data_IF_269095407538
#
_entry.id   IF_269095407538
#
_cell.length_a   1.000
_cell.length_b   1.000
_cell.length_c   1.000
_cell.angle_alpha   90.00
_cell.angle_beta   90.00
_cell.angle_gamma   90.00
#
_symmetry.space_group_name_H-M   'P 1'
#
loop_
_entity.id
_entity.type
_entity.pdbx_description
1 polymer ?
#
# COMPACT_ATOMS: atom_id res chain seq x y z
N UNK A 1 6.67 26.08 -5.56
CA UNK A 1 7.81 25.44 -4.39
C UNK A 1 6.92 24.16 -4.35
N UNK A 2 7.80 23.01 -4.44
CA UNK A 2 7.05 21.91 -4.26
C UNK A 2 6.93 21.33 -3.03
N UNK A 3 5.71 20.56 -3.01
CA UNK A 3 5.01 20.17 -1.90
C UNK A 3 6.15 18.89 -1.70
N UNK A 4 7.00 19.16 -0.33
CA UNK A 4 7.87 17.88 -0.09
C UNK A 4 6.53 17.05 1.24
N UNK A 5 6.32 15.86 0.36
CA UNK A 5 5.75 14.69 0.97
C UNK A 5 6.11 14.55 2.14
N UNK A 6 5.62 14.69 3.34
CA UNK A 6 6.10 14.47 4.66
C UNK A 6 5.99 12.95 4.56
N UNK A 7 7.01 11.54 5.04
CA UNK A 7 6.93 10.77 4.94
C UNK A 7 6.48 10.32 6.30
N UNK A 8 5.42 9.11 6.37
CA UNK A 8 4.24 8.85 7.44
C UNK A 8 5.18 8.37 8.21
N UNK A 9 4.90 7.85 9.50
CA UNK A 9 5.37 6.54 11.25
C UNK A 9 6.09 5.73 10.46
N UNK A 10 5.07 4.94 9.58
CA UNK A 10 5.55 3.82 8.84
C UNK A 10 6.64 3.72 8.06
N UNK A 11 6.29 4.52 7.10
CA UNK A 11 7.64 5.00 6.11
C UNK A 11 8.81 5.62 6.70
N UNK A 12 8.94 6.42 7.88
CA UNK A 12 10.28 6.20 8.94
C UNK A 12 10.77 5.09 9.65
N UNK A 13 9.86 4.44 9.80
CA UNK A 13 10.06 3.18 10.38
C UNK A 13 10.86 1.83 9.38
N UNK A 14 9.99 1.95 8.34
CA UNK A 14 10.84 1.20 7.24
C UNK A 14 12.48 1.70 6.76
N UNK A 15 12.64 2.87 7.16
CA UNK A 15 13.84 3.49 6.59
C UNK A 15 14.57 3.26 7.92
N UNK A 16 14.33 1.99 8.71
CA UNK A 16 15.49 1.59 9.96
C UNK A 16 16.55 2.19 9.77
N UNK A 17 17.32 2.85 10.65
CA UNK A 17 18.68 3.46 11.07
C UNK A 17 20.03 2.22 11.59
N UNK A 18 20.28 2.35 10.07
CA UNK A 18 21.55 1.06 9.80
C UNK A 18 22.15 0.54 8.77
N UNK A 19 20.90 0.37 8.27
CA UNK A 19 20.76 -0.50 6.20
C UNK A 19 21.40 0.18 5.65
N UNK A 20 22.83 -0.28 4.97
CA UNK A 20 23.62 0.52 4.18
C UNK A 20 22.84 0.67 2.84
N UNK A 21 22.77 2.26 2.37
CA UNK A 21 22.12 2.40 1.09
C UNK A 21 22.56 1.90 -0.03
N UNK A 22 22.21 1.26 -0.79
CA UNK A 22 22.69 0.78 -2.52
C UNK A 22 23.02 2.45 -3.18
N UNK A 23 23.94 2.60 -3.60
CA UNK A 23 24.04 3.37 -5.08
C UNK A 23 23.86 3.11 -5.77
N UNK A 24 23.63 4.01 -7.18
CA UNK A 24 23.02 3.88 -7.93
C UNK A 24 23.51 3.32 -8.97
N UNK A 25 24.95 2.78 -9.02
CA UNK A 25 25.80 2.10 -9.95
C UNK A 25 25.20 0.57 -9.57
N UNK A 26 25.42 0.15 -7.59
CA UNK A 26 25.19 -1.00 -7.18
C UNK A 26 23.52 -1.47 -8.00
N UNK A 27 22.62 -0.83 -7.97
CA UNK A 27 21.61 -1.19 -8.14
C UNK A 27 21.31 -1.83 -9.41
N UNK A 28 22.07 -1.38 -10.36
CA UNK A 28 22.34 -2.11 -11.57
C UNK A 28 22.95 -3.39 -11.97
N UNK A 29 24.21 -3.12 -10.69
CA UNK A 29 24.67 -4.25 -10.64
C UNK A 29 24.02 -5.38 -10.53
N UNK A 30 23.26 -4.89 -8.84
CA UNK A 30 22.05 -6.40 -8.42
C UNK A 30 20.95 -7.01 -9.30
N UNK A 31 20.74 -5.63 -10.39
CA UNK A 31 19.65 -6.21 -11.15
C UNK A 31 20.27 -6.80 -12.41
N UNK A 32 21.04 -7.01 -12.48
CA UNK A 32 21.88 -8.10 -13.32
C UNK A 32 21.99 -9.32 -12.33
N UNK A 33 22.77 -9.29 -11.30
CA UNK A 33 22.73 -10.29 -10.35
C UNK A 33 21.69 -11.30 -10.17
N UNK A 34 20.41 -10.85 -9.96
CA UNK A 34 19.40 -11.02 -10.27
C UNK A 34 18.78 -12.33 -10.33
N UNK A 35 19.69 -12.40 -11.79
CA UNK A 35 19.41 -12.90 -13.09
C UNK A 35 20.49 -14.16 -13.11
N UNK A 36 21.60 -13.94 -12.50
CA UNK A 36 22.86 -15.11 -12.27
C UNK A 36 22.15 -16.35 -11.76
N UNK A 37 22.82 -17.45 -12.82
CA UNK A 37 22.37 -19.30 -12.54
C UNK A 37 22.91 -19.35 -11.05
N UNK A 38 24.21 -18.55 -10.55
CA UNK A 38 24.98 -18.86 -9.54
C UNK A 38 23.04 -18.04 -8.11
N UNK A 39 22.86 -19.19 -7.33
CA UNK A 39 22.27 -18.75 -5.91
C UNK A 39 22.96 -17.90 -4.85
N UNK A 40 23.75 -18.05 -5.05
CA UNK A 40 24.38 -17.07 -4.30
C UNK A 40 23.79 -15.27 -3.92
N UNK A 41 24.16 -15.06 -6.03
CA UNK A 41 24.49 -13.88 -6.40
C UNK A 41 22.72 -13.70 -6.73
N UNK A 42 21.83 -14.65 -7.11
CA UNK A 42 20.95 -14.51 -6.75
C UNK A 42 20.27 -14.02 -5.17
N UNK A 43 20.50 -14.25 -4.51
CA UNK A 43 20.18 -14.25 -2.44
C UNK A 43 20.36 -12.93 -2.11
N UNK A 44 21.45 -12.67 -2.90
CA UNK A 44 22.61 -10.90 -3.09
C UNK A 44 21.53 -10.02 -3.49
N UNK A 45 21.15 -10.46 -4.54
CA UNK A 45 20.36 -9.50 -5.09
C UNK A 45 19.11 -8.87 -4.64
N UNK A 46 18.71 -10.34 -4.04
CA UNK A 46 17.05 -9.89 -3.49
C UNK A 46 17.38 -9.59 -2.20
N UNK A 47 18.65 -9.66 -1.12
CA UNK A 47 18.62 -8.64 -0.01
C UNK A 47 18.77 -7.46 -0.27
N UNK A 48 19.60 -6.84 -1.75
CA UNK A 48 20.03 -5.20 -1.58
C UNK A 48 18.86 -5.04 -2.26
N UNK A 49 17.90 -5.09 -3.31
CA UNK A 49 17.25 -4.93 -4.03
C UNK A 49 15.49 -4.06 -2.83
N UNK A 50 15.99 -4.47 -2.21
CA UNK A 50 14.89 -4.35 -0.81
C UNK A 50 14.43 -3.13 -1.02
N UNK A 51 13.45 -2.20 -0.68
CA UNK A 51 13.00 -0.67 -0.69
C UNK A 51 13.95 -0.06 0.66
N UNK A 52 14.14 -0.65 1.84
CA UNK A 52 14.90 -0.36 2.58
C UNK A 52 16.17 -0.02 2.15
N UNK A 53 16.88 -0.40 1.22
CA UNK A 53 18.17 -0.15 0.75
C UNK A 53 18.17 0.42 -0.38
N UNK A 54 17.50 0.47 -1.56
CA UNK A 54 17.01 1.46 -2.82
C UNK A 54 16.44 2.55 -2.15
N UNK A 55 15.27 2.78 -1.69
CA UNK A 55 14.84 3.95 -0.92
C UNK A 55 14.04 4.92 -2.03
N UNK A 56 13.85 4.39 -3.40
CA UNK A 56 13.20 4.95 -4.60
C UNK A 56 12.37 3.72 -5.57
N UNK A 57 11.37 4.22 -6.03
CA UNK A 57 10.61 3.08 -6.69
C UNK A 57 11.54 3.22 -8.14
N UNK A 58 11.87 1.96 -8.67
CA UNK A 58 12.47 1.75 -9.88
C UNK A 58 11.75 0.69 -10.30
N UNK A 59 11.01 0.84 -11.72
CA UNK A 59 10.22 -0.38 -12.07
C UNK A 59 11.48 -2.08 -12.47
N UNK A 60 12.15 -1.33 -13.17
CA UNK A 60 13.41 -2.93 -13.34
C UNK A 60 13.70 -3.26 -11.82
N UNK A 61 13.89 -2.92 -10.70
CA UNK A 61 13.99 -3.42 -9.42
C UNK A 61 12.66 -3.87 -8.65
N UNK A 62 11.78 -3.71 -9.05
CA UNK A 62 10.66 -4.50 -8.60
C UNK A 62 10.03 -5.60 -9.84
N UNK A 63 10.40 -5.15 -11.44
CA UNK A 63 10.30 -6.95 -12.14
C UNK A 63 11.45 -7.54 -11.85
N UNK A 64 12.66 -7.71 -10.91
CA UNK A 64 13.71 -8.45 -10.82
C UNK A 64 12.87 -9.20 -9.27
N UNK A 65 12.74 -8.22 -8.24
CA UNK A 65 12.33 -8.99 -6.87
C UNK A 65 10.78 -9.78 -7.16
N UNK A 66 10.29 -9.59 -8.21
CA UNK A 66 9.24 -10.36 -8.66
C UNK A 66 9.53 -11.38 -9.24
N UNK A 67 10.23 -11.84 -9.95
CA UNK A 67 10.73 -12.88 -10.75
C UNK A 67 10.81 -13.58 -9.40
N UNK A 68 11.93 -13.48 -8.32
CA UNK A 68 12.58 -13.61 -7.27
C UNK A 68 11.42 -14.37 -6.02
N UNK A 69 10.43 -13.55 -6.10
CA UNK A 69 9.50 -14.59 -5.32
C UNK A 69 9.17 -15.91 -5.49
N UNK A 70 9.01 -15.97 -7.36
CA UNK A 70 9.10 -17.61 -8.33
C UNK A 70 10.30 -18.25 -7.95
N UNK A 71 11.66 -17.93 -7.15
CA UNK A 71 12.63 -18.39 -7.54
C UNK A 71 12.92 -20.07 -6.73
N UNK A 72 13.91 -20.74 -8.09
CA UNK A 72 13.63 -21.84 -7.24
C UNK A 72 14.21 -22.29 -5.76
N UNK A 73 15.28 -21.66 -5.06
CA UNK A 73 15.76 -21.25 -4.41
C UNK A 73 14.69 -20.55 -3.43
N UNK A 74 14.98 -21.06 -1.93
CA UNK A 74 13.77 -20.83 -0.85
C UNK A 74 14.75 -19.63 -0.32
N UNK A 75 15.61 -19.54 0.05
CA UNK A 75 16.18 -18.52 0.93
C UNK A 75 16.33 -16.88 -0.20
N UNK A 76 16.48 -17.76 -1.08
CA UNK A 76 16.03 -16.52 -2.50
C UNK A 76 14.36 -15.88 -2.25
N UNK A 77 13.37 -16.84 -2.38
CA UNK A 77 12.43 -16.16 -2.19
C UNK A 77 11.89 -15.68 -1.15
N UNK A 78 12.41 -15.99 0.26
CA UNK A 78 12.31 -15.23 1.41
C UNK A 78 12.41 -13.83 1.35
N UNK A 79 14.02 -14.20 1.03
CA UNK A 79 14.39 -12.39 1.02
C UNK A 79 13.42 -11.73 0.00
N UNK A 80 13.17 -12.29 -1.09
CA UNK A 80 12.37 -11.16 -2.30
C UNK A 80 11.22 -10.84 -1.11
N UNK A 81 10.24 -12.07 -0.49
CA UNK A 81 8.92 -11.99 0.73
C UNK A 81 9.09 -10.91 1.05
N UNK A 82 10.22 -10.83 1.93
CA UNK A 82 10.80 -9.73 3.10
C UNK A 82 10.30 -8.07 2.05
N UNK A 83 10.80 -8.19 0.88
CA UNK A 83 10.83 -7.00 0.74
C UNK A 83 9.02 -5.81 0.29
N UNK A 84 8.13 -6.97 0.71
CA UNK A 84 6.29 -6.80 0.81
C UNK A 84 6.49 -5.85 2.26
N UNK A 85 7.24 -6.22 3.31
CA UNK A 85 7.03 -5.58 4.51
C UNK A 85 7.69 -4.89 4.60
N UNK A 86 8.76 -4.33 3.85
CA UNK A 86 9.31 -3.01 3.59
C UNK A 86 9.54 -2.01 2.95
N UNK A 87 7.51 -1.86 2.39
CA UNK A 87 7.50 -0.71 1.63
C UNK A 87 6.81 -1.03 -0.05
N UNK A 88 6.56 -2.13 0.01
CA UNK A 88 5.88 -3.65 -0.76
C UNK A 88 5.29 -2.40 -1.70
N UNK A 89 5.42 -2.86 -2.90
CA UNK A 89 4.27 -2.15 -4.52
C UNK A 89 3.16 -3.36 -4.48
N UNK A 90 2.45 -3.03 -3.36
CA UNK A 90 1.45 -3.96 -3.21
C UNK A 90 0.17 -3.80 -3.90
N UNK A 91 0.19 -2.33 -4.57
CA UNK A 91 -0.81 -2.14 -5.78
C UNK A 91 -0.69 -2.52 -7.23
N UNK A 92 1.05 -3.21 -7.00
CA UNK A 92 1.20 -4.15 -8.54
C UNK A 92 0.28 -5.24 -9.03
N UNK A 93 -0.58 -5.51 -10.02
CA UNK A 93 -1.28 -6.38 -10.25
C UNK A 93 -1.15 -7.83 -10.64
N UNK A 94 0.74 -7.69 -10.88
CA UNK A 94 1.45 -9.20 -10.82
C UNK A 94 1.25 -9.55 -10.00
N UNK A 95 1.51 -9.41 -8.62
CA UNK A 95 1.40 -9.90 -7.23
C UNK A 95 0.19 -10.77 -7.32
N UNK A 96 -1.10 -10.75 -7.60
CA UNK A 96 -1.87 -11.47 -7.50
C UNK A 96 -1.85 -13.03 -8.30
N UNK A 97 -1.29 -12.58 -9.63
CA UNK A 97 -1.03 -13.64 -10.33
C UNK A 97 0.33 -14.41 -9.65
N UNK A 98 1.30 -13.76 -8.79
CA UNK A 98 2.14 -14.72 -8.33
C UNK A 98 1.81 -15.33 -7.46
N UNK A 99 1.11 -14.44 -6.30
CA UNK A 99 0.30 -15.28 -4.93
C UNK A 99 -0.64 -16.60 -5.50
N UNK A 100 -1.01 -16.28 -6.69
CA UNK A 100 -2.07 -17.28 -6.96
C UNK A 100 -0.82 -18.70 -7.34
N UNK A 101 0.12 -18.70 -7.70
CA UNK A 101 1.06 -20.31 -8.37
C UNK A 101 1.40 -20.25 -7.20
N UNK A 102 2.06 -19.56 -6.16
CA UNK A 102 2.66 -19.78 -5.38
C UNK A 102 1.88 -20.22 -4.10
N UNK A 103 0.87 -20.24 -3.91
CA UNK A 103 -0.25 -20.91 -2.95
C UNK A 103 -0.69 -22.03 -3.59
N UNK A 104 -0.64 -22.39 -4.92
CA UNK A 104 -0.25 -23.84 -5.29
C UNK A 104 0.99 -24.94 -5.24
N UNK A 105 2.08 -24.22 -5.33
CA UNK A 105 3.53 -24.68 -4.96
C UNK A 105 4.22 -24.68 -3.68
N UNK A 106 4.05 -23.55 -2.99
CA UNK A 106 4.86 -23.33 -1.90
C UNK A 106 5.08 -24.28 -0.64
N UNK A 107 6.07 -24.70 -0.71
CA UNK A 107 5.75 -25.71 0.63
C UNK A 107 6.56 -25.16 2.10
N UNK A 108 7.59 -24.22 1.89
CA UNK A 108 8.09 -23.21 3.17
C UNK A 108 7.37 -22.31 3.65
N UNK A 109 7.38 -22.35 5.11
CA UNK A 109 6.77 -21.83 6.31
C UNK A 109 6.28 -20.69 6.49
N UNK A 110 7.69 -20.26 5.70
CA UNK A 110 7.97 -18.40 5.80
C UNK A 110 6.89 -17.99 4.95
N UNK A 111 7.61 -17.94 3.96
CA UNK A 111 6.43 -17.71 2.56
C UNK A 111 5.35 -17.73 2.61
N UNK A 112 4.95 -19.13 3.19
CA UNK A 112 3.70 -18.85 3.42
C UNK A 112 3.09 -18.24 4.39
N UNK A 113 3.93 -18.13 5.68
CA UNK A 113 3.52 -16.85 6.58
C UNK A 113 3.33 -15.79 6.18
N UNK A 114 3.98 -15.14 4.80
CA UNK A 114 4.40 -13.93 3.89
C UNK A 114 2.87 -13.66 3.65
N UNK A 115 2.75 -14.98 2.69
CA UNK A 115 1.45 -15.15 1.89
C UNK A 115 0.09 -14.81 2.77
N UNK A 116 -0.13 -15.65 3.97
CA UNK A 116 -1.16 -15.47 4.81
C UNK A 116 -1.38 -13.76 5.23
N UNK A 117 -0.71 -13.37 6.04
CA UNK A 117 -0.13 -11.67 6.04
C UNK A 117 -0.77 -10.87 5.19
N UNK A 118 -0.29 -10.90 4.26
CA UNK A 118 -0.89 -9.89 2.73
C UNK A 118 -2.53 -10.40 2.68
N UNK A 119 -2.77 -11.56 2.48
CA UNK A 119 -4.16 -11.75 2.17
C UNK A 119 -4.82 -11.21 3.21
N UNK A 120 -4.55 -11.68 4.56
CA UNK A 120 -5.18 -10.53 5.76
C UNK A 120 -5.42 -9.14 5.53
N UNK A 121 -4.32 -8.88 5.19
CA UNK A 121 -4.22 -7.29 5.01
C UNK A 121 -5.20 -7.47 4.03
N UNK A 122 -5.15 -7.19 2.66
CA UNK A 122 -6.41 -7.77 1.85
C UNK A 122 -7.69 -7.83 2.04
N UNK A 123 -8.14 -8.40 2.54
CA UNK A 123 -9.69 -8.65 2.96
C UNK A 123 -9.78 -7.67 4.18
N UNK A 124 -8.83 -7.59 5.30
CA UNK A 124 -9.33 -6.20 5.92
C UNK A 124 -9.47 -4.72 4.91
N UNK A 125 -8.85 -4.72 3.84
CA UNK A 125 -9.23 -3.61 3.36
C UNK A 125 -9.79 -3.30 2.08
N UNK A 126 -10.26 -4.70 1.50
CA UNK A 126 -11.79 -4.59 0.88
C UNK A 126 -13.12 -4.62 1.83
N UNK A 127 -13.19 -5.19 3.06
CA UNK A 127 -13.66 -4.94 4.52
C UNK A 127 -14.12 -3.80 4.46
N UNK A 128 -13.06 -2.74 4.84
CA UNK A 128 -12.95 -1.50 5.22
C UNK A 128 -13.87 -0.69 3.92
N UNK A 129 -13.80 -0.90 2.40
CA UNK A 129 -14.45 -0.60 1.35
C UNK A 129 -15.49 -0.85 1.36
N UNK A 130 -15.74 -2.02 1.48
CA UNK A 130 -17.21 -2.18 1.43
C UNK A 130 -18.07 -1.61 3.18
N UNK A 131 -17.43 -1.72 3.59
CA UNK A 131 -18.01 -1.09 5.09
C UNK A 131 -18.12 0.73 4.61
N UNK A 132 -16.78 1.29 4.09
CA UNK A 132 -17.54 3.05 3.34
C UNK A 132 -18.24 2.89 2.15
N UNK A 133 -18.63 1.75 1.31
CA UNK A 133 -19.65 1.83 -0.09
C UNK A 133 -21.32 1.61 1.09
N UNK A 134 -21.17 1.11 2.13
CA UNK A 134 -22.21 1.03 2.75
C UNK A 134 -22.75 2.18 3.41
N UNK A 135 -22.19 2.71 4.20
CA UNK A 135 -22.32 4.15 4.36
C UNK A 135 -22.99 5.39 4.05
N UNK A 136 -24.25 5.17 4.07
CA UNK A 136 -24.65 6.34 3.07
C UNK A 136 -24.09 7.35 2.82
N UNK A 137 -24.34 8.65 2.35
CA UNK A 137 -23.47 9.25 1.90
C UNK A 137 -24.67 10.81 2.96
N UNK A 138 -25.28 10.03 3.07
CA UNK A 138 -26.85 10.38 4.73
C UNK A 138 -26.18 10.19 5.53
N UNK A 139 -25.45 9.91 5.98
CA UNK A 139 -24.61 8.80 7.85
C UNK A 139 -25.25 9.33 8.85
N UNK A 140 -25.41 11.09 8.89
CA UNK A 140 -25.88 11.90 9.94
C UNK A 140 -26.90 12.06 10.33
N UNK A 141 -27.34 12.30 11.23
CA UNK A 141 -28.31 12.87 11.57
C UNK A 141 -28.57 14.30 12.15
N UNK A 142 -28.96 15.21 11.73
CA UNK A 142 -28.86 16.82 11.68
C UNK A 142 -29.94 17.67 11.39
N UNK A 143 -30.09 18.88 11.56
CA UNK A 143 -30.66 19.71 10.74
C UNK A 143 -29.92 20.25 9.49
N UNK A 144 -31.08 20.36 8.07
CA UNK A 144 -30.76 20.43 7.27
C UNK A 144 -31.07 21.89 6.98
N UNK A 145 -29.49 22.83 6.81
CA UNK A 145 -29.61 24.10 6.25
C UNK A 145 -30.44 24.61 5.36
N UNK A 146 -30.85 23.80 4.29
CA UNK A 146 -31.90 24.54 3.12
C UNK A 146 -33.37 25.05 3.82
N UNK A 147 -33.91 22.89 4.44
CA UNK A 147 -35.57 23.14 4.80
C UNK A 147 -35.66 22.92 5.84
N UNK A 148 -34.75 23.24 6.75
CA UNK A 148 -34.91 23.39 8.35
C UNK A 148 -34.95 21.84 8.92
N UNK A 149 -35.44 21.09 8.18
CA UNK A 149 -36.35 19.86 8.78
C UNK A 149 -34.91 19.13 9.66
N UNK A 150 -34.93 19.30 10.89
CA UNK A 150 -34.33 18.71 12.41
C UNK A 150 -34.66 17.13 12.39
N UNK A 151 -33.49 16.76 12.91
CA UNK A 151 -33.00 14.77 13.32
C UNK A 151 -33.33 14.05 11.67
N UNK A 152 -33.04 14.85 10.27
CA UNK A 152 -33.09 14.09 9.26
C UNK A 152 -31.61 13.41 8.80
N UNK A 153 -31.48 12.70 7.95
CA UNK A 153 -30.28 12.25 7.41
C UNK A 153 -29.62 13.09 6.25
N UNK A 154 -28.41 13.56 6.96
CA UNK A 154 -28.11 15.06 6.25
C UNK A 154 -26.21 14.43 5.97
N UNK A 155 -25.97 15.42 4.84
CA UNK A 155 -24.62 15.32 4.24
C UNK A 155 -23.85 16.76 4.75
N UNK A 156 -22.57 16.81 4.55
CA UNK A 156 -21.90 17.85 4.05
C UNK A 156 -21.61 18.23 3.08
N UNK A 157 -22.42 19.36 2.52
CA UNK A 157 -21.88 20.14 1.13
C UNK A 157 -20.70 21.24 1.23
N UNK A 158 -19.37 20.55 0.47
CA UNK A 158 -18.55 21.40 1.00
C UNK A 158 -18.51 22.40 -0.10
N UNK A 159 -19.61 22.53 -0.86
CA UNK A 159 -19.35 23.69 -1.93
C UNK A 159 -20.12 24.99 -1.94
N UNK A 160 -21.22 24.84 -0.49
CA UNK A 160 -21.85 26.01 0.40
C UNK A 160 -21.58 26.35 1.55
N UNK A 161 -20.93 27.63 1.75
CA UNK A 161 -20.62 28.06 3.50
C UNK A 161 -22.01 28.30 4.21
N UNK A 162 -22.15 28.13 5.41
CA UNK A 162 -23.50 28.97 6.09
C UNK A 162 -22.55 29.68 6.87
N UNK A 163 -23.19 30.49 7.39
CA UNK A 163 -22.68 31.83 8.43
C UNK A 163 -22.77 30.88 10.25
N UNK A 164 -21.50 30.90 10.54
CA UNK A 164 -21.74 29.92 12.03
C UNK A 164 -21.05 30.96 13.27
N UNK A 165 -20.97 30.57 14.54
CA UNK A 165 -21.03 31.92 15.38
C UNK A 165 -19.13 31.71 15.27
N UNK A 166 -19.07 30.44 15.44
CA UNK A 166 -17.16 30.45 14.97
C UNK A 166 -16.45 30.77 13.27
N UNK A 167 -17.55 31.35 12.47
CA UNK A 167 -16.76 31.66 11.37
C UNK A 167 -17.82 31.14 10.10
N UNK A 168 -17.45 30.78 9.50
CA UNK A 168 -18.06 30.17 8.05
C UNK A 168 -17.93 28.62 8.23
N UNK A 169 -18.41 27.54 7.86
CA UNK A 169 -18.81 26.13 7.78
C UNK A 169 -19.11 25.40 6.43
N UNK A 170 -19.26 24.47 6.00
CA UNK A 170 -19.82 23.72 5.00
C UNK A 170 -21.68 24.00 5.43
N UNK A 171 -22.27 23.63 4.54
CA UNK A 171 -23.88 23.62 4.54
C UNK A 171 -24.06 22.11 4.89
N UNK A 172 -25.11 21.64 5.84
CA UNK A 172 -25.73 20.46 5.95
C UNK A 172 -26.89 20.46 4.79
N UNK A 173 -27.17 18.94 4.09
CA UNK A 173 -28.07 19.41 3.02
C UNK A 173 -28.76 17.97 3.52
N UNK A 174 -29.74 17.73 3.49
CA UNK A 174 -30.69 16.41 3.45
C UNK A 174 -31.21 16.02 2.22
N UNK A 175 -31.32 14.39 1.73
CA UNK A 175 -31.27 14.36 0.38
C UNK A 175 -32.17 14.64 -0.80
N UNK A 176 -33.34 15.30 0.16
CA UNK A 176 -34.29 16.19 -1.28
C UNK A 176 -34.00 17.64 -1.35
N UNK A 177 -32.59 17.99 -0.64
CA UNK A 177 -32.33 19.08 -0.84
C UNK A 177 -30.97 19.26 -1.44
N UNK A 178 -30.01 18.31 -2.35
CA UNK A 178 -28.99 17.88 -2.69
C UNK A 178 -28.44 17.18 -3.69
N UNK A 179 -29.57 18.21 -4.45
CA UNK A 179 -30.11 18.63 -6.00
C UNK A 179 -29.26 19.15 -6.91
#
# INVERSE_FOLDING_TARGET
>A
MARVRHLNSHQTWAFKKGERRVRDEEIWEYVELSKSEDTADRLRAAKNLCPCHVRRRIDEVWDALFQMMEDTDVEVRRAAYHTLEDGGRLDDPRLEDIFKRVWETETDRQVLGFLKMFDAGRQARERVEMDAALVSAYAQLGKCDFCESTNTPVRTDYDTEIPDPRGQRPALACESCDR
#
